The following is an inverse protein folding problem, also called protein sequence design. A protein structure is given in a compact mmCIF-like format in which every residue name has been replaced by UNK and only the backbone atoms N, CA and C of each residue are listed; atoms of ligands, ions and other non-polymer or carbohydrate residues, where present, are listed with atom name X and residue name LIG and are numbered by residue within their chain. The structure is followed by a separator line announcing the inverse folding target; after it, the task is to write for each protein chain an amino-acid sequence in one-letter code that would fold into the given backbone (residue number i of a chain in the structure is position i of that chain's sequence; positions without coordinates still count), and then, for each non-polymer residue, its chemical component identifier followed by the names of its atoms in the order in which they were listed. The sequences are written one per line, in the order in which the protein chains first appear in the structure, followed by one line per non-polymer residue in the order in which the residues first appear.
data_IF_792785883309
#
_entry.id   IF_792785883309
#
_cell.length_a   1.000
_cell.length_b   1.000
_cell.length_c   1.000
_cell.angle_alpha   90.00
_cell.angle_beta   90.00
_cell.angle_gamma   90.00
#
_symmetry.space_group_name_H-M   'P 1'
#
loop_
_entity.id
_entity.type
_entity.pdbx_description
1 polymer ?
#
# COMPACT_ATOMS: atom_id res chain seq x y z
N UNK A 1 1.13 -41.87 -8.60
CA UNK A 1 0.07 -40.91 -8.99
C UNK A 1 0.67 -39.66 -8.13
N UNK A 2 1.83 -39.62 -7.80
CA UNK A 2 2.54 -38.54 -7.06
C UNK A 2 3.30 -38.03 -7.62
N UNK A 3 3.50 -38.45 -8.94
CA UNK A 3 4.48 -37.67 -10.26
C UNK A 3 3.66 -36.82 -11.08
N UNK A 4 2.19 -37.13 -11.08
CA UNK A 4 1.31 -35.89 -12.04
C UNK A 4 1.21 -34.50 -11.07
N UNK A 5 0.79 -34.95 -9.89
CA UNK A 5 0.84 -33.74 -9.53
C UNK A 5 2.01 -32.70 -8.74
N UNK A 6 2.98 -33.51 -8.70
CA UNK A 6 4.86 -32.70 -8.67
C UNK A 6 4.91 -32.12 -10.14
N UNK A 7 4.77 -32.59 -11.13
CA UNK A 7 4.79 -32.06 -12.83
C UNK A 7 4.01 -30.43 -12.54
N UNK A 8 2.44 -31.31 -12.17
CA UNK A 8 2.01 -29.81 -12.55
C UNK A 8 2.24 -28.61 -11.27
N UNK A 9 2.48 -29.02 -10.66
CA UNK A 9 3.27 -27.85 -9.15
C UNK A 9 4.29 -27.52 -10.42
N UNK A 10 5.28 -28.12 -10.60
CA UNK A 10 6.54 -27.15 -11.53
C UNK A 10 6.32 -25.92 -12.68
N UNK A 11 5.00 -26.99 -13.32
CA UNK A 11 4.75 -26.30 -14.72
C UNK A 11 4.38 -24.70 -13.89
N UNK A 12 3.10 -25.00 -12.53
CA UNK A 12 2.68 -23.69 -12.15
C UNK A 12 3.86 -22.50 -11.61
N UNK A 13 4.42 -23.39 -11.12
CA UNK A 13 5.89 -22.59 -10.00
C UNK A 13 7.28 -22.06 -11.84
N UNK A 14 7.29 -23.21 -12.79
CA UNK A 14 7.49 -22.19 -13.84
C UNK A 14 6.69 -20.56 -14.51
N UNK A 15 5.33 -21.49 -15.15
CA UNK A 15 4.63 -20.20 -15.20
C UNK A 15 4.48 -18.92 -14.03
N UNK A 16 4.54 -19.25 -12.85
CA UNK A 16 4.70 -18.25 -12.25
C UNK A 16 5.90 -17.07 -12.13
N UNK A 17 7.14 -17.92 -12.48
CA UNK A 17 8.29 -17.23 -12.50
C UNK A 17 8.55 -16.37 -13.63
N UNK A 18 7.90 -16.83 -14.90
CA UNK A 18 7.85 -16.00 -16.29
C UNK A 18 6.86 -14.72 -16.29
N UNK A 19 5.73 -15.31 -15.38
CA UNK A 19 4.55 -13.68 -14.97
C UNK A 19 5.72 -12.97 -14.48
N UNK A 20 6.03 -12.89 -13.44
CA UNK A 20 6.99 -12.32 -12.49
C UNK A 20 8.25 -11.81 -12.94
N UNK A 21 8.65 -12.22 -14.21
CA UNK A 21 10.05 -12.41 -15.05
C UNK A 21 9.31 -10.98 -15.95
N UNK A 22 8.37 -11.56 -16.70
CA UNK A 22 7.88 -10.98 -17.47
C UNK A 22 7.60 -9.29 -17.23
N UNK A 23 6.52 -9.31 -15.91
CA UNK A 23 6.23 -8.20 -15.41
C UNK A 23 7.15 -6.87 -14.67
N UNK A 24 8.86 -7.37 -14.09
CA UNK A 24 9.52 -7.23 -13.85
C UNK A 24 10.32 -6.29 -15.18
N UNK A 25 9.82 -6.75 -16.66
CA UNK A 25 10.58 -6.38 -17.32
C UNK A 25 9.99 -5.02 -18.25
N UNK A 26 8.51 -4.92 -17.99
CA UNK A 26 7.68 -3.98 -18.56
C UNK A 26 7.63 -2.93 -17.64
N UNK A 27 8.21 -1.54 -18.67
CA UNK A 27 7.87 -0.43 -17.89
C UNK A 27 6.44 0.26 -17.88
N UNK A 28 6.24 1.00 -16.62
CA UNK A 28 5.09 1.00 -15.57
C UNK A 28 5.23 2.33 -14.82
N UNK A 29 3.63 3.15 -15.23
CA UNK A 29 4.09 4.26 -14.42
C UNK A 29 4.27 4.36 -12.73
N UNK A 30 5.19 4.71 -12.28
CA UNK A 30 4.93 4.90 -10.66
C UNK A 30 4.66 5.56 -9.77
N UNK A 31 3.59 5.87 -9.03
CA UNK A 31 2.87 6.98 -8.56
C UNK A 31 2.84 6.73 -7.46
N UNK A 32 2.84 7.91 -6.57
CA UNK A 32 2.86 8.35 -4.99
C UNK A 32 1.28 9.49 -5.21
N UNK A 33 0.39 8.53 -3.66
CA UNK A 33 -0.19 9.01 -3.24
C UNK A 33 -0.68 9.76 -2.25
N UNK A 34 -0.85 10.63 -2.04
CA UNK A 34 -0.96 11.75 -0.95
C UNK A 34 -2.71 12.21 -0.75
N UNK A 35 -2.96 12.93 0.29
CA UNK A 35 -4.19 13.97 0.56
C UNK A 35 -3.47 15.30 1.22
N UNK A 36 -3.48 16.18 0.92
CA UNK A 36 -3.28 17.07 1.33
C UNK A 36 -3.87 18.66 1.24
N UNK A 37 -3.37 19.65 1.59
CA UNK A 37 -3.40 20.96 0.38
C UNK A 37 -2.32 21.32 -0.19
N UNK A 38 -1.28 22.10 0.55
CA UNK A 38 0.13 22.22 0.41
C UNK A 38 0.94 21.38 0.31
N UNK A 39 1.21 20.67 1.74
CA UNK A 39 1.85 18.96 2.05
C UNK A 39 0.70 17.98 2.24
N UNK A 40 0.97 16.77 1.61
CA UNK A 40 0.34 15.76 2.57
C UNK A 40 0.23 16.13 4.04
N UNK A 41 -0.85 15.81 4.58
CA UNK A 41 -1.37 15.34 5.75
C UNK A 41 -1.85 13.45 5.89
N UNK A 42 -1.95 12.86 4.86
CA UNK A 42 -2.07 11.62 4.69
C UNK A 42 -1.25 11.31 3.35
N UNK A 43 -0.03 9.97 3.45
CA UNK A 43 0.51 9.67 2.60
C UNK A 43 0.87 7.79 2.54
N UNK A 44 1.87 7.35 1.87
CA UNK A 44 1.95 6.36 2.10
C UNK A 44 2.53 5.64 3.19
N UNK A 45 3.19 6.09 4.06
CA UNK A 45 3.63 5.59 5.52
C UNK A 45 2.62 5.70 6.68
N UNK A 46 1.72 6.77 6.34
CA UNK A 46 0.86 6.55 7.15
C UNK A 46 -0.30 6.17 6.90
N UNK A 47 -0.47 5.82 5.59
CA UNK A 47 -1.37 3.84 5.26
C UNK A 47 -0.86 3.07 5.90
N UNK A 48 0.47 2.69 5.79
CA UNK A 48 0.95 1.37 6.16
C UNK A 48 1.27 1.43 7.46
N UNK A 49 0.86 2.69 8.47
CA UNK A 49 0.84 2.61 9.75
C UNK A 49 -0.73 2.00 9.96
N UNK A 50 -1.21 2.85 10.00
CA UNK A 50 -3.26 2.20 10.03
C UNK A 50 -3.33 1.06 9.63
N UNK A 51 -2.69 0.40 8.55
CA UNK A 51 -3.07 -1.21 8.22
C UNK A 51 -2.09 -1.83 9.28
N UNK A 52 -0.81 -1.69 9.39
CA UNK A 52 0.07 -2.33 10.93
C UNK A 52 -0.85 -2.46 12.40
N UNK A 53 -1.47 -1.32 12.51
CA UNK A 53 -2.47 -0.75 13.93
C UNK A 53 -3.22 -1.72 13.32
N UNK A 54 -4.36 -2.07 12.43
CA UNK A 54 -5.60 -2.98 12.29
C UNK A 54 -5.36 -4.41 12.43
N UNK A 55 -3.96 -4.67 11.52
CA UNK A 55 -3.33 -5.92 11.35
C UNK A 55 -3.18 -6.60 12.86
N UNK A 56 -2.51 -5.86 13.97
CA UNK A 56 -1.92 -5.78 14.97
C UNK A 56 -2.08 -6.07 16.49
N UNK A 57 -3.29 -5.00 16.11
CA UNK A 57 -4.06 -4.03 17.15
C UNK A 57 -3.14 -3.54 18.06
N UNK A 58 -1.85 -3.01 17.70
CA UNK A 58 -1.07 -2.87 18.82
C UNK A 58 -0.11 -1.59 18.08
N UNK A 59 -0.36 -0.04 18.42
CA UNK A 59 0.97 0.76 17.74
C UNK A 59 2.03 0.57 17.61
N UNK A 60 2.73 0.08 19.43
CA UNK A 60 4.04 -0.47 19.40
C UNK A 60 4.44 -1.22 18.70
N UNK A 61 3.68 -2.11 18.47
CA UNK A 61 4.77 -3.43 17.63
C UNK A 61 4.08 -3.00 15.87
N UNK A 62 3.36 -2.12 15.44
CA UNK A 62 3.45 -1.32 14.47
C UNK A 62 4.27 -0.49 14.17
N UNK A 63 4.75 0.37 15.19
CA UNK A 63 6.11 0.96 15.20
C UNK A 63 7.23 0.53 15.18
N UNK A 64 7.91 -0.72 15.66
CA UNK A 64 8.69 -1.52 15.98
C UNK A 64 8.73 -2.11 14.08
N UNK A 65 7.73 -2.34 13.76
CA UNK A 65 8.07 -3.08 12.28
C UNK A 65 8.32 -1.77 11.41
N UNK A 66 7.75 -0.59 11.68
CA UNK A 66 8.29 0.70 10.61
C UNK A 66 9.28 1.55 11.12
N UNK A 67 10.24 1.50 12.25
CA UNK A 67 11.42 1.92 12.62
C UNK A 67 10.71 2.85 13.41
N UNK A 68 9.89 3.24 13.84
CA UNK A 68 9.15 4.45 13.90
C UNK A 68 8.82 4.90 15.36
N UNK A 69 8.72 6.08 15.57
CA UNK A 69 9.04 6.28 17.24
C UNK A 69 7.34 6.41 17.88
N UNK A 70 6.79 5.58 18.67
CA UNK A 70 5.80 5.63 19.16
C UNK A 70 4.96 7.52 19.02
N UNK A 71 5.45 8.62 19.37
CA UNK A 71 5.42 9.97 19.77
C UNK A 71 5.06 10.80 18.10
N UNK A 72 5.89 10.16 17.14
CA UNK A 72 5.94 10.39 16.15
C UNK A 72 4.81 9.51 15.26
N UNK A 73 4.51 8.07 15.48
CA UNK A 73 3.12 7.65 15.34
C UNK A 73 1.49 8.17 15.49
N UNK A 74 1.79 8.71 16.81
CA UNK A 74 0.69 9.59 16.99
C UNK A 74 0.38 10.77 16.90
N UNK A 75 1.64 11.47 16.32
CA UNK A 75 1.65 12.77 15.92
C UNK A 75 1.10 12.77 14.56
N UNK A 76 1.20 11.62 13.60
CA UNK A 76 0.51 11.64 12.44
C UNK A 76 -0.48 10.96 12.00
N UNK A 77 -0.89 10.25 13.54
CA UNK A 77 -2.78 10.02 13.60
C UNK A 77 -3.38 11.11 13.57
N UNK A 78 -3.10 12.12 14.82
CA UNK A 78 -3.50 13.01 15.59
C UNK A 78 -3.63 14.10 14.43
N UNK A 79 -2.96 14.35 13.86
CA UNK A 79 -2.58 15.48 12.70
C UNK A 79 -3.53 14.84 11.58
N UNK A 80 -3.85 13.41 11.47
CA UNK A 80 -4.97 12.86 9.82
C UNK A 80 -6.11 12.72 10.71
N UNK A 81 -6.84 12.72 11.84
CA UNK A 81 -7.83 12.96 12.49
C UNK A 81 -8.36 14.59 12.88
N UNK A 82 -7.49 15.46 13.23
CA UNK A 82 -7.83 16.41 12.92
C UNK A 82 -8.03 17.32 11.44
N UNK A 83 -7.42 16.35 10.59
CA UNK A 83 -7.84 17.17 8.90
C UNK A 83 -9.24 16.78 8.60
N UNK A 84 -9.58 15.15 9.16
CA UNK A 84 -10.73 14.54 9.04
C UNK A 84 -12.05 15.25 9.97
N UNK A 85 -11.91 15.07 10.64
CA UNK A 85 -12.59 15.95 11.73
C UNK A 85 -13.14 14.60 12.11
N UNK A 86 -12.96 13.37 11.88
CA UNK A 86 -13.21 12.14 13.29
C UNK A 86 -12.41 11.52 13.41
N UNK A 87 -12.36 10.44 14.57
CA UNK A 87 -11.37 9.38 15.27
C UNK A 87 -11.50 8.69 13.87
N UNK A 88 -9.99 8.49 14.22
CA UNK A 88 -9.54 6.99 12.77
C UNK A 88 -8.95 6.09 13.48
N UNK A 89 -8.29 6.15 14.74
CA UNK A 89 -7.73 5.00 15.48
C UNK A 89 -8.50 4.97 17.50
N UNK A 90 -8.84 3.78 17.95
CA UNK A 90 -8.91 3.45 18.92
C UNK A 90 -8.29 3.07 19.94
N UNK A 91 -8.13 3.20 21.11
CA UNK A 91 -7.20 2.80 22.08
C UNK A 91 -8.27 1.92 23.31
N UNK A 92 -8.25 1.12 23.43
CA UNK A 92 -8.75 0.28 24.70
C UNK A 92 -7.38 0.24 25.95
N UNK A 93 -8.15 0.44 26.95
CA UNK A 93 -7.03 0.05 27.80
C UNK A 93 -7.47 -1.12 28.21
N UNK A 94 -6.63 -1.76 29.30
CA UNK A 94 -6.71 -2.73 30.15
C UNK A 94 -6.19 -3.90 29.73
N UNK A 95 -6.04 -4.45 30.79
CA UNK A 95 -5.12 -6.13 31.61
C UNK A 95 -3.98 -5.91 31.01
N UNK A 96 -2.82 -7.48 31.60
CA UNK A 96 -2.03 -7.66 32.09
C UNK A 96 -1.29 -7.49 31.00
N UNK A 97 -1.77 -7.44 29.54
CA UNK A 97 -0.67 -6.99 28.38
C UNK A 97 -0.82 -6.19 27.56
N UNK A 98 -1.02 -4.79 28.24
CA UNK A 98 -1.32 -3.24 27.77
C UNK A 98 -3.15 -3.02 27.01
N UNK A 99 -2.52 -2.47 26.39
CA UNK A 99 -3.71 -1.59 26.25
C UNK A 99 -3.94 -2.00 24.19
N UNK A 100 -5.24 -2.52 23.64
CA UNK A 100 -5.13 -2.56 22.12
C UNK A 100 -5.33 -1.50 21.52
N UNK A 101 -5.19 -1.61 20.14
CA UNK A 101 -5.25 -0.10 19.36
C UNK A 101 -6.00 -0.51 18.18
N UNK A 102 -7.22 -0.17 17.41
CA UNK A 102 -7.63 -0.68 15.97
C UNK A 102 -8.13 0.53 15.69
N UNK A 103 -8.40 0.24 14.57
CA UNK A 103 -9.11 1.39 13.73
C UNK A 103 -10.84 1.73 13.85
N UNK A 104 -11.29 2.65 13.70
CA UNK A 104 -12.62 3.26 14.45
C UNK A 104 -13.30 2.40 12.92
N UNK A 105 -14.46 2.28 13.13
CA UNK A 105 -15.56 1.96 11.84
C UNK A 105 -15.21 3.15 10.47
N UNK A 106 -15.04 4.61 11.06
CA UNK A 106 -15.32 5.32 10.31
C UNK A 106 -13.00 5.50 9.64
N UNK A 107 -12.17 5.40 10.28
CA UNK A 107 -10.83 4.90 9.70
C UNK A 107 -10.90 3.94 9.09
N UNK A 108 -11.21 2.58 8.97
CA UNK A 108 -11.45 1.44 8.24
C UNK A 108 -12.16 1.99 6.60
N UNK A 109 -12.76 3.11 6.86
CA UNK A 109 -14.16 3.22 5.67
C UNK A 109 -13.15 4.26 5.04
N UNK A 110 -12.42 5.35 5.70
CA UNK A 110 -11.57 5.85 5.18
C UNK A 110 -10.14 4.94 4.53
N UNK A 111 -9.68 4.28 5.08
CA UNK A 111 -8.50 3.36 4.67
C UNK A 111 -8.93 2.85 3.25
N UNK A 112 -10.03 2.04 3.13
CA UNK A 112 -10.45 1.10 2.14
C UNK A 112 -10.83 2.29 0.83
N UNK A 113 -11.22 3.30 1.22
CA UNK A 113 -11.59 4.48 0.58
C UNK A 113 -10.33 4.94 -0.65
N UNK A 114 -8.98 5.35 0.29
CA UNK A 114 -8.27 5.44 0.17
C UNK A 114 -7.05 3.97 -1.12
N UNK A 115 -7.47 2.86 -0.70
CA UNK A 115 -6.95 1.79 -1.28
C UNK A 115 -7.46 1.61 -2.54
N UNK A 116 -9.20 2.08 -2.82
CA UNK A 116 -10.01 2.05 -4.15
C UNK A 116 -10.08 2.85 -5.01
N UNK A 117 -9.45 4.12 -4.56
CA UNK A 117 -8.84 5.41 -4.87
C UNK A 117 -7.55 5.08 -5.54
N UNK A 118 -6.69 4.36 -5.12
CA UNK A 118 -5.44 4.31 -5.72
C UNK A 118 -5.17 3.00 -6.58
N UNK A 119 -6.01 2.44 -6.27
CA UNK A 119 -6.29 1.14 -7.47
C UNK A 119 -6.44 1.22 -8.58
N UNK A 120 -7.74 2.44 -8.51
CA UNK A 120 -8.36 2.74 -9.94
C UNK A 120 -7.52 3.86 -10.87
N UNK A 121 -6.82 4.44 -9.86
CA UNK A 121 -6.11 5.57 -10.48
C UNK A 121 -4.35 4.90 -11.33
N UNK A 122 -4.30 3.51 -10.19
CA UNK A 122 -2.78 3.23 -11.17
C UNK A 122 -3.12 2.34 -11.96
N UNK A 123 -4.31 1.64 -12.17
CA UNK A 123 -5.10 1.42 -13.43
C UNK A 123 -5.15 2.36 -14.45
N UNK A 124 -5.67 3.35 -14.33
CA UNK A 124 -6.31 4.32 -15.24
C UNK A 124 -4.80 4.60 -16.10
N UNK A 125 -3.76 4.91 -15.12
CA UNK A 125 -2.55 5.71 -14.95
C UNK A 125 -1.45 4.64 -16.24
N UNK A 126 -1.90 2.73 -15.96
CA UNK A 126 -1.36 2.23 -16.93
C UNK A 126 -2.05 1.98 -17.94
N UNK A 127 -3.01 2.46 -18.06
CA UNK A 127 -3.52 2.20 -19.76
C UNK A 127 -3.15 3.33 -20.22
N UNK A 128 -3.11 4.72 -19.84
CA UNK A 128 -3.04 5.57 -20.65
C UNK A 128 -1.11 6.13 -21.21
N UNK A 129 -0.66 5.51 -19.84
CA UNK A 129 1.18 5.23 -20.35
C UNK A 129 1.15 3.69 -21.23
N UNK A 130 0.30 2.55 -21.45
CA UNK A 130 0.84 2.08 -22.57
C UNK A 130 0.33 2.54 -23.89
N UNK A 131 -0.39 3.89 -24.24
CA UNK A 131 -0.58 3.94 -24.96
C UNK A 131 0.05 5.45 -25.38
N UNK A 132 0.39 6.04 -24.60
CA UNK A 132 1.17 7.48 -24.64
C UNK A 132 2.52 7.14 -24.72
N UNK A 133 3.33 6.02 -24.51
CA UNK A 133 4.64 5.96 -24.03
C UNK A 133 5.44 4.76 -24.81
N UNK A 134 4.34 3.74 -24.24
CA UNK A 134 4.75 2.20 -24.91
C UNK A 134 4.30 1.92 -26.68
N UNK A 135 3.06 2.01 -26.82
CA UNK A 135 2.50 1.94 -28.28
C UNK A 135 3.29 3.36 -29.51
N UNK A 136 3.21 4.32 -28.70
CA UNK A 136 4.66 5.69 -29.35
C UNK A 136 5.64 4.95 -29.49
N UNK A 137 6.11 4.52 -29.00
CA UNK A 137 7.89 3.94 -29.06
C UNK A 137 8.26 5.01 -28.52
N UNK A 138 8.24 5.91 -27.86
CA UNK A 138 8.70 7.03 -27.34
C UNK A 138 10.19 6.22 -26.25
N UNK A 139 10.30 5.37 -25.45
CA UNK A 139 10.71 5.32 -24.53
C UNK A 139 11.82 4.50 -25.23
N UNK A 140 12.24 3.90 -26.34
CA UNK A 140 12.63 3.28 -27.31
C UNK A 140 13.98 3.58 -27.24
N UNK A 141 15.36 3.22 -27.25
CA UNK A 141 16.41 3.88 -27.61
C UNK A 141 16.69 4.34 -29.35
N UNK A 142 16.86 5.75 -29.70
CA UNK A 142 16.90 5.84 -30.51
C UNK A 142 18.66 5.54 -31.45
N UNK A 143 18.99 4.46 -32.20
CA UNK A 143 19.92 4.69 -32.31
C UNK A 143 20.43 5.83 -33.04
N UNK A 144 21.82 6.46 -32.58
CA UNK A 144 22.48 7.51 -32.95
C UNK A 144 23.01 7.13 -34.10
N UNK A 145 22.79 8.03 -35.08
CA UNK A 145 23.40 7.94 -36.64
C UNK A 145 24.54 8.43 -36.72
#
# INVERSE_FOLDING_TARGET
DDIGVLSLNQEDDELQSRIEEHNKSILHPILTFGIGHETPFFNARLKLLLFLIEDLNNVRKACDTMALSPGKAWDMINELEDKLGYTVVKRRRGGRNGGKTFLTEDGRQFLITCQRFEEQVISFSEQKFEKMFLESHMLEKKEEE
#
